data_IF_683770666048
#
_entry.id   IF_683770666048
#
_cell.length_a   1.000
_cell.length_b   1.000
_cell.length_c   1.000
_cell.angle_alpha   90.00
_cell.angle_beta   90.00
_cell.angle_gamma   90.00
#
_symmetry.space_group_name_H-M   'P 1'
#
loop_
_entity.id
_entity.type
_entity.pdbx_description
1 polymer ?
#
# COMPACT_ATOMS: atom_id res chain seq x y z
N UNK A 1 5.36 -14.52 -28.71
CA UNK A 1 4.63 -15.40 -27.44
C UNK A 1 5.23 -15.78 -26.44
N UNK A 2 6.34 -16.28 -26.73
CA UNK A 2 7.55 -16.43 -25.38
C UNK A 2 7.36 -14.83 -24.43
N UNK A 3 7.64 -14.29 -25.31
CA UNK A 3 8.36 -13.02 -24.16
C UNK A 3 6.89 -12.27 -23.73
N UNK A 4 5.65 -12.80 -23.61
CA UNK A 4 4.22 -12.83 -23.51
C UNK A 4 3.73 -13.58 -22.01
N UNK A 5 3.68 -14.88 -22.79
CA UNK A 5 4.02 -15.90 -21.58
C UNK A 5 5.11 -15.58 -20.26
N UNK A 6 6.14 -15.23 -20.78
CA UNK A 6 7.41 -14.95 -19.66
C UNK A 6 7.04 -13.83 -18.92
N UNK A 7 6.23 -12.66 -19.26
CA UNK A 7 5.78 -11.38 -19.11
C UNK A 7 4.71 -11.88 -17.77
N UNK A 8 3.49 -12.50 -18.56
CA UNK A 8 2.29 -13.18 -17.38
C UNK A 8 2.92 -14.11 -16.10
N UNK A 9 4.05 -14.90 -16.57
CA UNK A 9 4.65 -16.02 -15.92
C UNK A 9 4.96 -15.12 -14.28
N UNK A 10 5.70 -13.88 -14.73
CA UNK A 10 6.61 -12.67 -13.82
C UNK A 10 5.17 -12.21 -12.96
N UNK A 11 4.28 -11.53 -13.75
CA UNK A 11 2.92 -11.04 -13.17
C UNK A 11 2.75 -11.92 -11.64
N UNK A 12 2.64 -13.34 -11.85
CA UNK A 12 2.00 -14.08 -11.22
C UNK A 12 3.33 -14.37 -9.86
N UNK A 13 4.75 -14.63 -10.13
CA UNK A 13 5.19 -14.63 -9.17
C UNK A 13 5.72 -13.76 -8.31
N UNK A 14 5.88 -11.90 -8.74
CA UNK A 14 5.50 -10.77 -8.45
C UNK A 14 4.58 -10.65 -7.24
N UNK A 15 3.06 -10.63 -7.64
CA UNK A 15 2.14 -11.01 -6.62
C UNK A 15 2.06 -11.88 -5.30
N UNK A 16 2.76 -13.07 -5.24
CA UNK A 16 3.23 -13.51 -4.43
C UNK A 16 3.92 -12.99 -3.31
N UNK A 17 5.44 -13.15 -4.47
CA UNK A 17 6.41 -12.54 -3.32
C UNK A 17 6.37 -11.37 -3.30
N UNK A 18 6.21 -10.44 -3.80
CA UNK A 18 5.66 -8.81 -3.15
C UNK A 18 4.88 -8.74 -2.45
N UNK A 19 3.89 -9.37 -2.06
CA UNK A 19 2.46 -9.50 -1.24
C UNK A 19 3.23 -10.27 -0.07
N UNK A 20 3.96 -11.00 0.44
CA UNK A 20 4.73 -11.12 1.46
C UNK A 20 5.82 -10.53 1.69
N UNK A 21 6.25 -9.96 1.22
CA UNK A 21 7.40 -9.30 1.41
C UNK A 21 6.55 -7.81 2.07
N UNK A 22 5.61 -7.45 1.49
CA UNK A 22 4.74 -6.22 1.95
C UNK A 22 4.39 -6.62 3.22
N UNK A 23 3.96 -7.71 3.68
CA UNK A 23 3.53 -7.96 4.95
C UNK A 23 4.34 -8.03 5.83
N UNK A 24 5.83 -8.38 5.72
CA UNK A 24 7.03 -8.41 6.38
C UNK A 24 7.52 -7.10 6.87
N UNK A 25 7.72 -6.46 5.32
CA UNK A 25 8.86 -5.17 5.59
C UNK A 25 7.94 -3.78 5.67
N UNK A 26 6.38 -3.82 5.31
CA UNK A 26 5.95 -2.57 5.41
C UNK A 26 5.58 -2.77 3.67
N UNK A 27 4.51 -1.99 3.84
CA UNK A 27 3.47 -1.31 2.10
C UNK A 27 4.46 -0.57 1.43
N UNK A 28 4.41 0.51 2.33
CA UNK A 28 5.09 1.61 1.94
C UNK A 28 6.77 1.68 0.85
N UNK A 29 7.94 1.17 2.03
CA UNK A 29 8.78 0.98 1.06
C UNK A 29 9.11 -0.23 0.30
N UNK A 30 8.29 -1.23 0.12
CA UNK A 30 8.06 -2.13 -0.94
C UNK A 30 7.52 -1.48 -2.18
N UNK A 31 6.67 -1.35 -1.95
CA UNK A 31 6.10 -0.39 -3.44
C UNK A 31 6.80 0.35 -4.02
N UNK A 32 8.11 1.00 -3.04
CA UNK A 32 9.12 2.10 -3.55
C UNK A 32 9.96 1.39 -4.05
N UNK A 33 10.74 0.60 -3.45
CA UNK A 33 11.18 -0.43 -4.21
C UNK A 33 10.89 -1.20 -5.67
N UNK A 34 9.29 -1.40 -5.50
CA UNK A 34 9.20 -1.92 -6.87
C UNK A 34 8.70 -0.61 -7.77
N UNK A 35 8.97 0.32 -7.23
CA UNK A 35 8.58 1.31 -8.36
C UNK A 35 10.18 1.92 -8.91
N UNK A 36 11.27 1.58 -8.31
CA UNK A 36 12.78 1.99 -8.66
C UNK A 36 12.94 0.89 -9.85
N UNK A 37 12.74 -0.86 -9.03
CA UNK A 37 12.31 -1.38 -9.91
C UNK A 37 11.77 -1.77 -11.47
N UNK A 38 10.89 -0.63 -11.25
CA UNK A 38 9.49 -1.16 -12.69
C UNK A 38 10.69 -0.08 -13.36
N UNK A 39 11.05 1.30 -12.88
CA UNK A 39 12.08 2.10 -13.89
C UNK A 39 12.91 1.86 -14.40
N UNK A 40 14.02 1.35 -13.72
CA UNK A 40 14.92 0.54 -14.12
C UNK A 40 14.88 -0.75 -15.31
N UNK A 41 14.10 -1.53 -15.16
CA UNK A 41 13.94 -2.50 -15.81
C UNK A 41 13.11 -2.11 -17.12
N UNK A 42 11.90 -1.12 -16.96
CA UNK A 42 11.58 -0.34 -18.20
C UNK A 42 12.29 0.46 -18.89
N UNK A 43 13.75 0.81 -18.83
CA UNK A 43 14.84 1.49 -19.43
C UNK A 43 15.30 0.35 -19.57
N UNK A 44 15.74 -0.56 -18.88
CA UNK A 44 16.74 -1.75 -20.01
C UNK A 44 15.73 -2.51 -20.70
N UNK A 45 14.38 -2.74 -20.75
CA UNK A 45 13.43 -3.17 -21.89
C UNK A 45 13.89 -1.74 -22.78
N UNK A 46 14.17 -0.88 -22.77
CA UNK A 46 14.34 0.36 -24.25
C UNK A 46 15.39 0.14 -24.86
N UNK A 47 16.75 -0.27 -24.22
CA UNK A 47 17.83 -0.06 -24.46
C UNK A 47 18.18 -1.60 -25.22
N UNK A 48 17.26 -2.25 -25.79
CA UNK A 48 16.74 -3.26 -26.89
C UNK A 48 18.31 -3.74 -27.74
N UNK A 49 17.70 -4.58 -28.66
CA UNK A 49 18.98 -5.52 -29.33
C UNK A 49 20.62 -5.03 -29.83
N UNK A 50 20.85 -3.78 -30.02
CA UNK A 50 21.46 -3.53 -31.39
C UNK A 50 22.50 -2.46 -30.92
N UNK A 51 22.34 -1.49 -30.26
CA UNK A 51 23.09 0.07 -30.47
C UNK A 51 24.72 0.18 -30.28
N UNK A 52 24.72 -0.38 -28.91
CA UNK A 52 25.66 0.16 -27.98
C UNK A 52 27.25 -0.87 -27.93
N UNK A 53 26.69 -2.48 -27.90
CA UNK A 53 28.26 -3.31 -28.09
C UNK A 53 28.42 -4.56 -28.84
N UNK A 54 27.37 -4.75 -29.53
CA UNK A 54 27.47 -5.86 -30.58
C UNK A 54 27.90 -7.52 -29.82
N UNK A 55 27.30 -7.26 -28.46
CA UNK A 55 27.65 -8.33 -28.12
C UNK A 55 26.41 -9.24 -27.61
N UNK A 56 25.66 -10.79 -27.88
CA UNK A 56 24.88 -11.39 -27.86
C UNK A 56 24.79 -11.75 -26.57
N UNK A 57 23.25 -11.96 -25.50
CA UNK A 57 22.01 -12.37 -26.51
C UNK A 57 21.06 -11.40 -25.99
N UNK A 58 20.96 -10.58 -26.80
CA UNK A 58 19.65 -9.23 -26.80
C UNK A 58 18.78 -9.58 -26.60
N UNK A 59 18.07 -10.76 -27.09
CA UNK A 59 16.63 -11.29 -26.47
C UNK A 59 16.57 -12.02 -24.76
N UNK A 60 17.29 -12.47 -24.68
CA UNK A 60 17.77 -12.99 -23.13
C UNK A 60 17.45 -12.13 -22.23
N UNK A 61 18.25 -10.67 -22.54
CA UNK A 61 18.41 -9.66 -21.22
C UNK A 61 17.03 -8.65 -21.57
N UNK A 62 16.24 -8.62 -22.70
CA UNK A 62 14.95 -8.04 -22.75
C UNK A 62 14.05 -9.05 -22.67
N UNK A 63 13.72 -10.53 -22.03
CA UNK A 63 12.97 -11.65 -22.01
C UNK A 63 12.99 -10.91 -20.06
N UNK A 64 14.06 -11.26 -20.01
CA UNK A 64 14.59 -10.75 -18.59
C UNK A 64 14.16 -9.48 -17.55
N UNK A 65 14.65 -8.49 -18.26
CA UNK A 65 13.92 -6.86 -18.30
C UNK A 65 11.99 -6.91 -18.34
N UNK A 66 11.54 -7.83 -19.27
CA UNK A 66 10.48 -8.22 -19.12
C UNK A 66 9.67 -8.66 -17.87
N UNK A 67 10.52 -10.03 -17.21
CA UNK A 67 9.79 -10.54 -16.08
C UNK A 67 10.12 -9.62 -15.18
N UNK A 68 10.66 -8.94 -15.19
CA UNK A 68 11.23 -8.02 -13.87
C UNK A 68 10.39 -6.83 -14.24
N UNK A 69 10.18 -6.29 -14.90
CA UNK A 69 8.99 -5.30 -15.32
C UNK A 69 7.76 -5.80 -14.85
N UNK A 70 7.36 -6.65 -15.28
CA UNK A 70 6.21 -7.58 -14.82
C UNK A 70 6.09 -8.08 -12.81
N UNK A 71 7.06 -8.79 -12.62
CA UNK A 71 7.02 -8.73 -11.11
C UNK A 71 7.13 -6.92 -10.78
N UNK A 72 7.29 -6.25 -10.97
CA UNK A 72 7.61 -5.28 -9.92
C UNK A 72 5.90 -4.17 -10.55
N UNK A 73 5.41 -4.46 -11.63
CA UNK A 73 4.08 -3.94 -12.20
C UNK A 73 3.18 -4.53 -10.61
N UNK A 74 3.25 -5.59 -11.01
CA UNK A 74 2.16 -6.38 -10.03
C UNK A 74 2.02 -6.26 -8.55
N UNK A 75 3.24 -6.33 -7.94
CA UNK A 75 3.97 -5.75 -6.56
C UNK A 75 3.53 -4.54 -6.28
N UNK A 76 3.40 -3.51 -6.68
CA UNK A 76 2.78 -1.77 -7.25
C UNK A 76 1.68 -2.20 -6.99
N UNK A 77 0.92 -2.78 -7.83
CA UNK A 77 -0.89 -3.05 -7.97
C UNK A 77 -1.16 -3.36 -6.60
N UNK A 78 -0.76 -4.43 -5.84
CA UNK A 78 -0.65 -4.97 -5.18
C UNK A 78 -0.78 -4.34 -3.50
N UNK A 79 0.50 -3.78 -3.37
CA UNK A 79 1.00 -3.34 -2.40
C UNK A 79 0.02 -2.12 -2.06
N UNK A 80 -0.72 -1.16 -3.45
CA UNK A 80 -1.04 -0.01 -3.19
C UNK A 80 -2.76 0.03 -3.36
N UNK A 81 -2.94 -1.15 -3.82
CA UNK A 81 -4.64 -1.69 -3.19
C UNK A 81 -4.39 -2.00 -2.12
N UNK A 82 -3.79 -3.03 -1.50
CA UNK A 82 -4.09 -2.82 -0.01
C UNK A 82 -3.74 -2.02 0.94
N UNK A 83 -2.93 -1.32 0.58
CA UNK A 83 -2.63 0.31 0.92
C UNK A 83 -3.47 1.41 1.16
N UNK A 84 -4.69 1.80 -0.15
CA UNK A 84 -5.72 2.12 -0.06
C UNK A 84 -6.74 1.87 0.77
N UNK A 85 -7.18 0.11 0.40
CA UNK A 85 -8.35 0.00 1.02
C UNK A 85 -7.57 -0.30 2.66
N UNK A 86 -6.83 -0.31 3.16
CA UNK A 86 -6.40 -0.43 4.62
C UNK A 86 -6.41 0.86 5.03
N UNK A 87 -6.43 2.09 4.40
CA UNK A 87 -6.70 3.45 4.71
C UNK A 87 -8.02 3.93 5.28
N UNK A 88 -8.43 3.17 3.88
CA UNK A 88 -10.51 3.65 3.86
C UNK A 88 -10.85 2.33 4.58
N UNK A 89 -11.80 2.93 5.52
CA UNK A 89 -12.49 2.34 6.70
C UNK A 89 -13.10 1.16 5.99
N UNK A 90 -13.96 -0.09 6.35
CA UNK A 90 -14.96 -0.74 6.01
C UNK A 90 -16.06 -0.72 5.25
N UNK A 91 -16.26 0.10 5.36
CA UNK A 91 -17.80 0.74 5.07
C UNK A 91 -17.54 1.16 3.10
N UNK A 92 -16.80 2.09 3.35
CA UNK A 92 -16.16 2.17 2.05
C UNK A 92 -15.32 1.57 1.00
N UNK A 93 -14.50 0.71 1.67
CA UNK A 93 -13.31 0.34 1.14
C UNK A 93 -13.88 -0.19 -0.30
N UNK A 94 -15.09 -0.58 -0.84
CA UNK A 94 -15.41 -1.12 -2.08
C UNK A 94 -15.58 -0.04 -3.06
N UNK A 95 -15.73 0.95 -2.88
CA UNK A 95 -15.57 2.46 -3.42
C UNK A 95 -14.03 2.62 -3.71
N UNK A 96 -13.38 2.95 -2.46
CA UNK A 96 -11.76 2.84 -3.02
C UNK A 96 -11.62 2.27 -3.95
N UNK A 97 -11.51 0.23 -3.91
CA UNK A 97 -11.14 -0.66 -5.02
C UNK A 97 -11.67 0.22 -6.64
N UNK A 98 -12.97 0.45 -6.52
CA UNK A 98 -13.88 1.16 -7.82
C UNK A 98 -12.94 2.29 -7.95
N UNK A 99 -12.66 3.17 -7.45
CA UNK A 99 -11.93 4.63 -7.37
C UNK A 99 -10.77 4.12 -8.65
N UNK A 100 -9.74 3.16 -7.58
CA UNK A 100 -8.16 2.62 -8.03
C UNK A 100 -8.62 2.19 -9.45
N UNK A 101 -9.83 1.35 -9.76
CA UNK A 101 -9.87 0.79 -11.29
C UNK A 101 -10.25 2.02 -12.15
N UNK A 102 -10.83 2.92 -11.40
CA UNK A 102 -10.86 4.13 -12.84
C UNK A 102 -9.91 4.28 -13.17
N UNK A 103 -9.17 5.03 -12.08
CA UNK A 103 -7.50 5.36 -12.19
C UNK A 103 -6.63 4.57 -12.95
N UNK A 104 -6.99 3.38 -12.76
CA UNK A 104 -5.98 2.43 -13.94
C UNK A 104 -6.42 2.26 -15.61
N UNK A 105 -7.73 2.14 -15.64
CA UNK A 105 -8.13 2.48 -16.71
C UNK A 105 -8.20 3.93 -17.85
N UNK A 106 -7.95 4.40 -17.20
CA UNK A 106 -8.21 6.34 -17.53
C UNK A 106 -6.49 6.38 -17.54
N UNK A 107 -5.66 5.86 -16.97
CA UNK A 107 -4.33 5.43 -17.50
C UNK A 107 -3.87 5.09 -18.65
N UNK A 108 -4.54 3.80 -19.11
CA UNK A 108 -4.56 3.06 -20.15
C UNK A 108 -5.44 3.79 -21.18
N UNK A 109 -5.83 4.86 -21.63
CA UNK A 109 -6.26 5.36 -22.65
C UNK A 109 -5.14 6.38 -22.28
N UNK A 110 -4.80 7.31 -21.72
CA UNK A 110 -3.60 8.19 -21.96
C UNK A 110 -2.91 7.29 -22.90
N UNK A 111 -1.86 6.32 -22.24
CA UNK A 111 -1.07 5.49 -22.89
C UNK A 111 -1.76 5.19 -24.05
N UNK A 112 -2.53 4.78 -25.01
CA UNK A 112 -3.32 4.56 -25.92
C UNK A 112 -3.28 6.16 -26.87
N UNK A 113 -3.13 6.98 -26.21
CA UNK A 113 -3.48 8.63 -26.81
C UNK A 113 -1.81 8.37 -27.11
N UNK A 114 -0.98 8.46 -26.08
CA UNK A 114 0.42 8.64 -26.54
C UNK A 114 1.07 7.18 -27.47
N UNK A 115 0.63 6.11 -27.66
CA UNK A 115 0.39 5.48 -28.87
C UNK A 115 0.65 5.69 -30.23
N UNK A 116 -0.61 6.19 -30.51
CA UNK A 116 -0.68 6.72 -31.07
C UNK A 116 -0.12 8.40 -31.86
N UNK A 117 0.28 8.95 -31.30
CA UNK A 117 1.45 9.84 -32.03
C UNK A 117 2.76 9.13 -31.68
N UNK A 118 3.04 8.21 -31.17
CA UNK A 118 4.54 8.02 -30.71
C UNK A 118 4.66 6.76 -31.77
N UNK A 119 4.64 6.44 -33.06
CA UNK A 119 4.44 5.08 -33.95
C UNK A 119 5.78 4.52 -33.19
N UNK A 120 6.54 4.78 -32.62
CA UNK A 120 8.18 3.85 -32.21
C UNK A 120 7.74 3.63 -31.27
N UNK A 121 8.00 2.02 -30.88
CA UNK A 121 7.72 1.62 -29.54
C UNK A 121 8.54 1.71 -28.69
N UNK A 122 10.32 1.86 -29.23
CA UNK A 122 11.37 2.49 -28.27
C UNK A 122 10.92 3.70 -27.58
N UNK A 123 10.45 4.50 -28.34
CA UNK A 123 10.31 5.87 -28.05
C UNK A 123 9.09 5.70 -26.83
N UNK A 124 7.89 5.17 -27.53
CA UNK A 124 6.94 4.97 -26.52
C UNK A 124 7.05 4.33 -24.86
N UNK A 125 8.18 3.50 -24.89
CA UNK A 125 8.67 2.44 -23.54
C UNK A 125 9.57 3.42 -22.79
N UNK A 126 10.39 4.74 -23.52
CA UNK A 126 11.34 5.40 -23.08
C UNK A 126 10.14 6.54 -22.37
N UNK A 127 8.95 7.04 -23.02
CA UNK A 127 7.69 7.85 -22.31
C UNK A 127 7.49 7.52 -21.42
N UNK A 128 6.92 6.21 -20.88
CA UNK A 128 6.35 5.48 -19.98
C UNK A 128 7.24 5.46 -19.20
N UNK A 129 8.40 4.85 -19.32
CA UNK A 129 9.88 4.91 -17.66
C UNK A 129 10.19 5.90 -17.67
N UNK A 130 9.86 7.14 -18.24
CA UNK A 130 10.50 8.22 -17.49
C UNK A 130 9.20 9.30 -16.84
N UNK A 131 8.02 8.69 -17.06
CA UNK A 131 6.95 8.86 -16.22
C UNK A 131 6.85 8.77 -15.06
N UNK A 132 7.54 7.45 -14.56
CA UNK A 132 7.38 6.66 -13.27
C UNK A 132 8.57 6.65 -12.53
N UNK A 133 9.07 7.90 -13.05
CA UNK A 133 10.63 8.23 -12.14
C UNK A 133 9.49 9.07 -11.08
N UNK A 134 9.38 9.90 -11.47
CA UNK A 134 8.26 11.36 -10.17
C UNK A 134 7.74 10.17 -9.13
N UNK A 135 7.09 9.12 -9.60
CA UNK A 135 6.54 8.00 -8.22
C UNK A 135 7.34 7.72 -7.59
N UNK A 136 8.53 7.84 -7.57
CA UNK A 136 9.41 7.94 -5.91
C UNK A 136 9.05 9.12 -5.12
N UNK A 137 9.03 10.01 -5.39
CA UNK A 137 8.54 10.83 -4.77
C UNK A 137 7.45 10.65 -4.34
N UNK A 138 6.44 10.46 -3.97
CA UNK A 138 5.58 9.79 -3.18
C UNK A 138 5.67 8.98 -2.05
N UNK A 139 7.09 8.15 -2.58
CA UNK A 139 7.36 7.77 -1.44
C UNK A 139 7.25 9.02 0.37
N UNK A 140 7.77 9.97 0.16
CA UNK A 140 7.73 10.67 1.33
C UNK A 140 6.35 11.20 1.31
N UNK A 141 4.83 11.61 0.28
CA UNK A 141 3.66 12.11 0.76
C UNK A 141 3.00 10.65 1.74
N UNK A 142 3.49 9.17 0.69
CA UNK A 142 2.64 8.25 1.26
C UNK A 142 2.76 8.24 2.75
N UNK A 143 1.73 8.22 3.66
CA UNK A 143 2.13 7.39 4.94
C UNK A 143 1.81 5.71 4.83
N UNK A 144 2.82 5.10 5.77
CA UNK A 144 2.88 3.79 6.42
C UNK A 144 1.40 2.91 6.57
N UNK A 145 1.13 2.16 6.30
CA UNK A 145 -0.56 1.33 6.63
C UNK A 145 -0.41 1.13 8.13
N UNK A 146 -1.86 1.99 8.37
CA UNK A 146 -1.83 1.81 10.14
C UNK A 146 -2.03 0.60 10.85
N UNK A 147 -2.76 -0.90 10.38
CA UNK A 147 -3.08 -1.61 10.17
C UNK A 147 -1.33 -2.33 10.62
N UNK A 148 -0.35 -2.42 9.81
CA UNK A 148 0.95 -2.77 10.03
C UNK A 148 1.80 -2.12 11.15
N UNK A 149 1.78 -0.95 11.09
CA UNK A 149 2.19 -0.43 12.49
C UNK A 149 1.44 -0.90 13.79
N UNK A 150 0.34 -1.07 13.84
CA UNK A 150 -0.25 -1.16 15.22
C UNK A 150 0.23 -2.98 15.24
N UNK A 151 0.14 -3.89 14.43
CA UNK A 151 1.08 -5.37 14.47
C UNK A 151 2.30 -5.37 15.14
N UNK A 152 3.28 -4.28 14.67
CA UNK A 152 4.37 -4.44 15.71
C UNK A 152 4.41 -3.53 16.58
N UNK A 153 3.48 -2.41 17.17
CA UNK A 153 3.28 -2.09 18.37
C UNK A 153 4.43 -0.12 17.88
N UNK A 154 4.70 -0.14 16.85
CA UNK A 154 5.54 0.97 16.62
C UNK A 154 4.56 2.36 16.97
N UNK A 155 5.91 3.35 17.06
CA UNK A 155 5.16 4.82 17.71
C UNK A 155 4.62 5.31 16.39
N UNK A 156 3.19 5.20 16.14
CA UNK A 156 2.20 6.22 15.03
C UNK A 156 2.68 7.34 15.50
N UNK A 157 3.32 8.24 14.49
CA UNK A 157 3.66 9.71 13.95
C UNK A 157 2.02 10.05 13.74
N UNK A 158 1.21 10.34 14.67
CA UNK A 158 -0.33 10.50 14.25
C UNK A 158 -0.29 12.22 13.81
N UNK A 159 0.21 12.84 13.72
CA UNK A 159 0.33 14.32 13.09
C UNK A 159 -0.40 14.33 11.43
N UNK A 160 -0.21 13.25 10.72
CA UNK A 160 -0.91 13.03 9.77
C UNK A 160 -1.87 12.29 9.35
N UNK A 161 -2.24 11.36 10.59
CA UNK A 161 -3.39 10.64 10.60
C UNK A 161 -5.07 10.86 10.92
N UNK A 162 -4.66 12.01 11.93
CA UNK A 162 -5.87 12.63 12.78
C UNK A 162 -6.96 12.79 12.08
N UNK A 163 -6.75 13.54 10.84
CA UNK A 163 -8.09 13.82 9.98
C UNK A 163 -8.95 12.42 8.84
N UNK A 164 -8.22 11.54 8.68
CA UNK A 164 -8.36 10.16 8.01
C UNK A 164 -9.37 9.25 8.77
N UNK A 165 -8.68 8.63 9.61
CA UNK A 165 -8.86 7.90 10.26
C UNK A 165 -8.94 7.85 11.83
N UNK A 166 -10.12 8.49 12.71
CA UNK A 166 -10.15 8.10 13.84
C UNK A 166 -10.06 6.46 14.04
N UNK A 167 -9.05 6.64 15.13
CA UNK A 167 -8.89 4.84 15.48
C UNK A 167 -10.31 4.60 16.32
N UNK A 168 -10.34 3.38 15.94
CA UNK A 168 -11.72 2.89 16.12
C UNK A 168 -11.89 2.71 18.00
N UNK A 169 -12.57 3.95 18.45
CA UNK A 169 -12.52 3.72 20.16
C UNK A 169 -12.47 2.23 20.63
N UNK A 170 -13.10 1.22 20.06
CA UNK A 170 -13.35 -0.17 20.32
C UNK A 170 -11.96 -0.34 20.56
N UNK A 171 -11.22 -0.33 19.67
CA UNK A 171 -9.83 -0.51 19.42
C UNK A 171 -8.75 -0.38 21.13
N UNK A 172 -8.79 1.02 20.95
CA UNK A 172 -8.30 1.89 21.86
C UNK A 172 -8.50 1.40 23.20
N UNK A 173 -9.47 1.22 23.66
CA UNK A 173 -10.00 0.19 24.73
C UNK A 173 -9.64 -0.91 25.10
N UNK A 174 -9.72 -1.78 23.66
CA UNK A 174 -9.09 -3.26 23.95
C UNK A 174 -7.68 -3.22 24.12
N UNK A 175 -6.78 -1.85 24.13
CA UNK A 175 -5.55 -1.86 24.16
C UNK A 175 -4.71 -1.09 25.75
N UNK A 176 -6.24 -0.96 26.37
CA UNK A 176 -5.92 0.05 27.27
C UNK A 176 -5.32 1.32 27.26
N UNK A 177 -5.43 1.76 25.90
CA UNK A 177 -5.67 3.40 26.06
C UNK A 177 -6.34 3.98 26.13
N UNK A 178 -7.20 4.25 27.03
CA UNK A 178 -8.20 4.73 27.55
C UNK A 178 -8.22 6.10 27.29
N UNK A 179 -6.75 7.34 27.41
CA UNK A 179 -7.01 8.44 27.27
C UNK A 179 -7.38 9.04 25.71
N UNK A 180 -6.27 7.88 25.26
CA UNK A 180 -6.62 8.13 23.57
C UNK A 180 -8.11 8.02 22.86
N UNK A 181 -8.84 6.70 23.74
CA UNK A 181 -10.34 6.54 23.38
C UNK A 181 -11.02 7.88 23.48
N UNK A 182 -10.95 8.46 24.79
CA UNK A 182 -11.72 9.43 25.38
C UNK A 182 -11.93 10.53 24.24
N UNK A 183 -10.66 11.13 23.67
CA UNK A 183 -10.32 11.99 22.97
C UNK A 183 -10.88 11.54 21.86
N UNK A 184 -10.80 10.81 21.24
CA UNK A 184 -11.71 10.11 19.88
C UNK A 184 -13.07 10.20 20.34
N UNK A 185 -13.64 9.68 20.88
CA UNK A 185 -15.57 9.49 21.69
C UNK A 185 -15.79 11.18 21.83
N UNK A 186 -15.02 12.06 22.26
CA UNK A 186 -15.43 13.48 22.41
C UNK A 186 -15.57 14.22 21.44
N UNK A 187 -14.59 13.74 20.57
CA UNK A 187 -14.65 14.28 18.97
C UNK A 187 -15.51 13.45 18.39
N UNK A 188 -16.28 12.43 18.49
CA UNK A 188 -17.34 11.73 17.70
C UNK A 188 -18.96 12.41 18.19
N UNK A 189 -18.36 12.55 20.24
CA UNK A 189 -19.80 13.39 20.29
C UNK A 189 -20.28 14.42 19.73
N UNK A 190 -19.03 15.68 19.96
CA UNK A 190 -19.57 17.02 19.31
C UNK A 190 -19.54 16.93 18.16
N UNK A 191 -19.28 15.87 16.87
CA UNK A 191 -20.21 16.11 15.72
C UNK A 191 -21.39 15.35 15.61
N UNK A 192 -21.49 14.54 16.20
CA UNK A 192 -22.79 13.80 16.37
C UNK A 192 -24.16 14.67 17.20
N UNK A 193 -23.57 16.07 17.77
CA UNK A 193 -24.29 16.79 18.93
C UNK A 193 -24.74 15.57 19.54
N UNK A 194 -23.66 14.87 20.29
CA UNK A 194 -24.64 14.20 21.38
C UNK A 194 -23.51 14.70 22.15
N UNK A 195 -24.40 14.67 23.74
CA UNK A 195 -23.63 14.55 25.23
C UNK A 195 -22.99 13.53 25.29
N UNK A 196 -21.37 13.73 25.43
CA UNK A 196 -20.35 12.39 26.18
C UNK A 196 -20.92 11.92 27.75
N UNK A 197 -21.19 11.03 27.89
CA UNK A 197 -21.60 10.02 28.77
C UNK A 197 -20.29 10.01 30.19
N UNK A 198 -19.92 10.70 30.86
CA UNK A 198 -18.70 10.84 31.48
C UNK A 198 -18.40 9.10 32.17
N UNK A 199 -19.69 9.31 33.15
CA UNK A 199 -20.53 8.08 34.17
C UNK A 199 -20.03 6.81 33.30
N UNK A 200 -20.38 6.49 31.98
CA UNK A 200 -20.61 5.61 31.33
C UNK A 200 -19.15 4.85 30.61
N UNK A 201 -18.29 6.07 30.01
CA UNK A 201 -16.90 5.77 30.24
C UNK A 201 -16.06 5.09 31.36
N UNK A 202 -16.21 5.90 32.35
CA UNK A 202 -16.09 5.62 33.82
C UNK A 202 -16.24 3.89 34.08
N UNK A 203 -17.41 3.53 34.01
CA UNK A 203 -17.95 1.95 34.70
C UNK A 203 -17.25 1.12 33.43
N UNK A 204 -17.06 1.49 32.09
CA UNK A 204 -16.27 1.04 31.10
C UNK A 204 -14.92 0.37 31.10
N UNK A 205 -14.02 1.81 32.10
CA UNK A 205 -13.08 1.70 32.45
C UNK A 205 -12.88 0.36 33.14
N UNK A 206 -13.49 0.73 34.40
CA UNK A 206 -13.79 0.12 35.87
C UNK A 206 -13.98 -2.08 35.45
N UNK A 207 -14.95 -1.59 34.77
CA UNK A 207 -15.58 -3.32 33.95
C UNK A 207 -14.04 -4.13 33.23
N UNK A 208 -13.53 -3.13 32.94
CA UNK A 208 -11.78 -3.86 31.83
C UNK A 208 -10.88 -4.16 32.98
N UNK A 209 -10.76 -2.79 33.86
CA UNK A 209 -9.58 -3.19 34.71
C UNK A 209 -9.79 -4.70 35.88
N UNK A 210 -11.40 -4.83 36.48
CA UNK A 210 -11.92 -6.15 36.75
C UNK A 210 -11.35 -7.29 36.04
N UNK A 211 -11.63 -7.27 34.96
CA UNK A 211 -11.49 -8.51 34.07
C UNK A 211 -10.10 -9.09 34.03
N UNK A 212 -9.36 -7.57 34.12
CA UNK A 212 -7.73 -7.93 33.91
C UNK A 212 -7.12 -8.27 35.77
N UNK A 213 -7.75 -7.41 36.51
CA UNK A 213 -7.58 -8.28 38.05
C UNK A 213 -7.85 -9.90 37.56
N UNK A 214 -9.30 -10.12 37.69
CA UNK A 214 -9.49 -11.49 37.54
C UNK A 214 -8.69 -12.59 36.76
N UNK A 215 -8.13 -11.91 35.60
CA UNK A 215 -7.16 -12.80 34.86
C UNK A 215 -5.65 -12.78 35.43
N UNK A 216 -5.10 -12.26 35.96
CA UNK A 216 -3.88 -11.70 36.82
C UNK A 216 -3.85 -12.12 37.82
N UNK A 217 -5.09 -12.81 38.71
CA UNK A 217 -5.66 -13.25 39.88
C UNK A 217 -5.28 -14.78 39.67
N UNK A 218 -6.08 -15.24 38.44
CA UNK A 218 -5.99 -16.86 37.87
C UNK A 218 -4.46 -17.06 37.33
N UNK A 219 -3.75 -16.33 37.28
CA UNK A 219 -2.15 -16.44 36.56
C UNK A 219 -1.44 -16.72 37.45
N UNK A 220 -1.37 -15.97 38.70
CA UNK A 220 -0.53 -15.63 39.70
C UNK A 220 -0.91 -16.01 41.15
N UNK A 221 -1.91 -16.56 41.03
CA UNK A 221 -2.42 -17.49 42.82
C UNK A 221 -2.47 -19.28 42.02
N UNK A 222 -1.84 -19.70 41.91
CA UNK A 222 -1.66 -21.24 42.07
C UNK A 222 -0.45 -21.02 43.25
#
# INVERSE_FOLDING_TARGET
MAAQTIFFFGYMVGSMFFGILADKYGRRPIMSVSFILMSFSGFLCAFGPQDIFGFWPSYIIFVLARFLLACSTRGISVSGFVLGSEIVGPRKRLYAGIVIEYFFAFGQFILVTFAYFIRTWRALIWSISIFTVPYIFFYFILPESPRWLTKRKLKINYENYSSILPESPRWLVSKGRFDEAETVLRQIATKNKRDFNEDAFQQMKDEQEKVCLVVLNFFFYE
#
